data_IF_523689719764
#
_entry.id   IF_523689719764
#
_cell.length_a   1.000
_cell.length_b   1.000
_cell.length_c   1.000
_cell.angle_alpha   90.00
_cell.angle_beta   90.00
_cell.angle_gamma   90.00
#
_symmetry.space_group_name_H-M   'P 1'
#
loop_
_entity.id
_entity.type
_entity.pdbx_description
1 polymer ?
#
# COMPACT_ATOMS: atom_id res chain seq x y z
N UNK A 1 1.35 -22.01 -8.74
CA UNK A 1 0.54 -21.33 -7.49
C UNK A 1 -0.39 -22.06 -7.98
N UNK A 2 -1.14 -22.47 -7.30
CA UNK A 2 -2.59 -23.58 -7.29
C UNK A 2 -3.60 -22.37 -6.81
N UNK A 3 -4.98 -22.52 -7.66
CA UNK A 3 -6.41 -21.69 -7.13
C UNK A 3 -6.01 -21.88 -5.71
N UNK A 4 -6.43 -22.75 -5.05
CA UNK A 4 -6.33 -22.87 -3.71
C UNK A 4 -5.75 -21.39 -2.84
N UNK A 5 -4.00 -21.54 -2.94
CA UNK A 5 -3.36 -20.56 -2.60
C UNK A 5 -3.92 -19.03 -3.17
N UNK A 6 -4.89 -18.67 -3.97
CA UNK A 6 -4.92 -17.57 -4.75
C UNK A 6 -5.86 -17.30 -3.52
N UNK A 7 -6.92 -18.16 -3.96
CA UNK A 7 -7.90 -17.98 -2.66
C UNK A 7 -7.71 -17.51 -1.42
N UNK A 8 -6.56 -18.19 -0.56
CA UNK A 8 -6.51 -18.13 0.65
C UNK A 8 -5.56 -16.80 1.04
N UNK A 9 -4.83 -16.48 0.00
CA UNK A 9 -4.71 -15.17 -0.49
C UNK A 9 -5.61 -14.04 0.01
N UNK A 10 -6.70 -14.04 -0.99
CA UNK A 10 -7.40 -12.95 -0.88
C UNK A 10 -8.57 -13.26 0.34
N UNK A 11 -8.62 -14.24 0.78
CA UNK A 11 -9.25 -14.67 2.01
C UNK A 11 -8.70 -13.72 3.63
N UNK A 12 -7.20 -14.02 3.57
CA UNK A 12 -6.09 -13.36 3.89
C UNK A 12 -6.12 -11.58 3.99
N UNK A 13 -6.21 -11.36 2.47
CA UNK A 13 -6.13 -9.87 2.63
C UNK A 13 -7.52 -9.53 2.68
N UNK A 14 -8.89 -9.89 3.00
CA UNK A 14 -10.12 -9.78 3.56
C UNK A 14 -10.22 -9.05 4.88
N UNK A 15 -9.69 -10.28 5.50
CA UNK A 15 -9.70 -10.30 6.85
C UNK A 15 -9.03 -9.22 7.30
N UNK A 16 -7.29 -9.11 6.46
CA UNK A 16 -6.64 -7.58 6.95
C UNK A 16 -7.71 -6.56 6.55
N UNK A 17 -8.22 -6.82 5.96
CA UNK A 17 -9.52 -5.27 5.91
C UNK A 17 -10.38 -4.99 6.51
N UNK A 18 -10.59 -5.90 7.51
CA UNK A 18 -11.87 -5.82 8.37
C UNK A 18 -11.37 -5.81 9.37
N UNK A 19 -10.29 -6.53 9.96
CA UNK A 19 -9.48 -5.75 10.92
C UNK A 19 -8.67 -4.23 10.88
N UNK A 20 -8.63 -3.75 10.22
CA UNK A 20 -8.08 -2.28 9.59
C UNK A 20 -9.67 -1.40 9.71
N UNK A 21 -10.60 -1.79 9.69
CA UNK A 21 -11.55 -1.35 9.40
C UNK A 21 -12.25 -1.09 11.27
N UNK A 22 -11.64 -2.54 11.71
CA UNK A 22 -11.89 -2.87 13.84
C UNK A 22 -11.34 -2.11 14.08
N UNK A 23 -10.01 -1.40 13.81
CA UNK A 23 -9.44 0.04 14.25
C UNK A 23 -7.78 -1.45 15.16
N UNK A 24 -8.18 -2.33 14.13
CA UNK A 24 -6.68 -3.35 14.87
C UNK A 24 -5.60 -3.49 14.16
N UNK A 25 -5.36 -2.63 13.94
CA UNK A 25 -4.16 -2.46 12.22
C UNK A 25 -2.59 -3.06 12.06
N UNK A 26 -2.58 -3.65 13.47
CA UNK A 26 -1.25 -4.21 13.39
C UNK A 26 -1.85 -6.09 13.37
N UNK A 27 -2.72 -6.45 13.37
CA UNK A 27 -3.40 -7.81 13.37
C UNK A 27 -3.66 -7.59 11.14
N UNK A 28 -4.15 -6.56 10.96
CA UNK A 28 -4.33 -6.41 9.77
C UNK A 28 -2.83 -6.25 8.83
N UNK A 29 -1.91 -5.72 9.31
CA UNK A 29 -0.34 -5.70 8.35
C UNK A 29 -0.21 -7.10 8.56
N UNK A 30 -0.34 -8.19 9.82
CA UNK A 30 0.07 -9.64 9.67
C UNK A 30 -0.96 -10.62 8.28
N UNK A 31 -2.26 -10.41 8.33
CA UNK A 31 -2.47 -10.80 7.55
C UNK A 31 -2.57 -10.48 6.34
N UNK A 32 -1.76 -9.11 5.85
CA UNK A 32 -1.55 -8.76 4.69
C UNK A 32 -0.23 -9.16 3.92
N UNK A 33 0.74 -9.16 5.14
CA UNK A 33 2.40 -9.70 5.14
C UNK A 33 1.63 -11.28 4.68
N UNK A 34 0.74 -12.14 5.20
CA UNK A 34 0.86 -13.55 5.11
C UNK A 34 0.56 -13.62 3.57
N UNK A 35 -0.73 -13.11 2.91
CA UNK A 35 -1.24 -12.53 1.68
C UNK A 35 -0.04 -12.57 0.47
N UNK A 36 0.93 -11.88 0.84
CA UNK A 36 1.80 -11.17 0.26
C UNK A 36 2.98 -11.96 0.33
N UNK A 37 3.18 -13.10 0.85
CA UNK A 37 4.05 -14.59 0.70
C UNK A 37 3.49 -15.26 -0.59
N UNK A 38 2.29 -15.35 -0.40
CA UNK A 38 1.41 -16.06 -1.46
C UNK A 38 1.38 -15.23 -2.36
N UNK A 39 0.79 -13.77 -2.84
CA UNK A 39 0.76 -13.12 -3.58
C UNK A 39 1.80 -11.53 -3.89
N UNK A 40 3.05 -12.37 -4.09
CA UNK A 40 3.95 -10.90 -3.79
C UNK A 40 3.66 -9.46 -5.03
N UNK A 41 3.23 -10.26 -6.27
CA UNK A 41 2.87 -9.09 -7.24
C UNK A 41 1.52 -9.17 -7.68
N UNK A 42 1.04 -8.87 -6.18
CA UNK A 42 -0.61 -8.64 -6.37
C UNK A 42 -0.39 -7.25 -5.91
N UNK A 43 -0.81 -6.10 -7.28
CA UNK A 43 -1.02 -4.85 -6.56
C UNK A 43 -1.92 -4.05 -6.13
N UNK A 44 -2.75 -5.13 -5.54
CA UNK A 44 -4.03 -3.98 -4.59
C UNK A 44 -3.60 -4.91 -3.11
N UNK A 45 -2.88 -6.27 -3.36
CA UNK A 45 -2.47 -5.92 -1.27
C UNK A 45 -1.50 -5.46 -1.85
N UNK A 46 -0.65 -4.88 -2.54
CA UNK A 46 0.47 -4.28 -2.13
C UNK A 46 0.27 -2.68 -1.72
N UNK A 47 -0.83 -2.48 -2.10
CA UNK A 47 -1.77 -1.06 -1.74
C UNK A 47 -1.76 -1.09 0.06
N UNK A 48 -2.82 -2.46 0.13
CA UNK A 48 -3.30 -2.74 1.04
C UNK A 48 -1.81 -2.38 2.28
N UNK A 49 -0.91 -3.00 1.86
CA UNK A 49 0.76 -3.04 2.72
C UNK A 49 0.91 -1.34 3.00
N UNK A 50 1.29 -0.94 1.64
CA UNK A 50 1.68 0.92 1.95
C UNK A 50 0.55 1.38 2.97
N UNK A 51 -0.83 1.44 2.88
CA UNK A 51 -1.47 1.56 3.44
C UNK A 51 -1.30 1.41 5.32
N UNK A 52 -1.06 0.35 5.56
CA UNK A 52 -0.98 -0.54 6.56
C UNK A 52 0.32 -0.36 7.21
N UNK A 53 1.69 -0.18 6.54
CA UNK A 53 2.95 0.22 7.12
C UNK A 53 2.83 1.94 6.90
N UNK A 54 2.40 2.94 5.92
CA UNK A 54 2.01 4.18 6.79
C UNK A 54 1.11 4.04 7.80
N UNK A 55 0.25 3.65 8.57
CA UNK A 55 -0.64 4.03 9.41
C UNK A 55 0.36 3.14 10.67
N UNK A 56 1.21 2.41 10.60
CA UNK A 56 2.45 2.15 11.74
C UNK A 56 3.32 3.09 11.64
N UNK A 57 3.41 4.39 11.09
CA UNK A 57 4.67 5.03 10.62
C UNK A 57 5.77 4.26 10.09
N UNK A 58 5.91 3.37 9.61
CA UNK A 58 6.89 2.55 8.65
C UNK A 58 6.97 3.32 7.50
N UNK A 59 7.43 4.47 6.73
CA UNK A 59 7.39 4.89 5.62
C UNK A 59 8.11 4.24 4.89
N UNK A 60 9.11 3.97 5.31
CA UNK A 60 10.41 2.85 4.40
C UNK A 60 9.65 1.75 4.04
N UNK A 61 9.89 0.82 4.72
CA UNK A 61 8.54 -0.24 4.27
C UNK A 61 7.14 0.17 3.38
N UNK A 62 6.73 1.09 3.38
CA UNK A 62 5.70 1.66 2.75
C UNK A 62 6.10 2.28 1.43
N UNK A 63 7.03 2.57 0.84
CA UNK A 63 7.64 2.91 -0.06
C UNK A 63 8.21 1.87 -0.87
N UNK A 64 8.93 0.99 -0.54
CA UNK A 64 9.48 -0.38 -0.98
C UNK A 64 8.24 -1.06 -1.96
N UNK A 65 7.04 -1.17 -0.99
CA UNK A 65 5.51 -1.64 -1.13
C UNK A 65 5.25 -0.80 -2.29
N UNK A 66 5.48 0.88 -2.38
CA UNK A 66 4.33 0.93 -3.04
C UNK A 66 5.65 1.62 -4.68
N UNK A 67 6.78 1.22 -4.44
CA UNK A 67 7.60 1.11 -5.70
C UNK A 67 7.40 -0.51 -6.40
N UNK A 68 7.42 -1.71 -5.58
CA UNK A 68 6.73 -2.52 -6.50
C UNK A 68 5.22 -2.81 -7.23
N UNK A 69 4.51 -1.67 -6.72
CA UNK A 69 3.01 -1.50 -6.66
C UNK A 69 2.62 -0.99 -7.97
N UNK A 70 3.75 0.26 -8.19
CA UNK A 70 3.89 1.47 -9.70
C UNK A 70 4.76 0.37 -10.40
N UNK A 71 5.70 -0.36 -10.13
CA UNK A 71 6.23 -0.87 -11.17
C UNK A 71 5.25 -1.68 -11.89
N UNK A 72 4.34 -2.34 -11.56
CA UNK A 72 3.84 -3.49 -12.36
C UNK A 72 1.98 -2.75 -12.45
N UNK A 73 1.16 -1.56 -12.21
CA UNK A 73 0.25 -1.23 -12.68
C UNK A 73 0.73 0.73 -13.16
N UNK A 74 1.81 1.15 -12.96
CA UNK A 74 2.09 2.29 -13.39
C UNK A 74 2.35 3.15 -12.70
N UNK A 75 2.40 4.41 -12.93
CA UNK A 75 2.39 5.49 -11.89
C UNK A 75 0.97 6.03 -12.03
N UNK A 76 0.23 6.06 -10.79
CA UNK A 76 -1.31 7.10 -11.01
C UNK A 76 -1.46 8.19 -10.24
N UNK A 77 -2.36 8.93 -10.35
CA UNK A 77 -2.77 9.88 -9.26
C UNK A 77 -2.92 9.28 -7.50
N UNK A 78 -3.82 8.05 -7.76
CA UNK A 78 -3.60 6.92 -6.10
C UNK A 78 -2.22 6.85 -5.83
N UNK A 79 -1.42 6.54 -6.52
CA UNK A 79 0.31 6.42 -6.34
C UNK A 79 1.38 7.51 -5.64
N UNK A 80 0.56 8.68 -6.44
CA UNK A 80 1.63 10.17 -5.77
C UNK A 80 0.97 10.22 -5.01
N UNK A 81 -0.13 10.10 -4.11
CA UNK A 81 -0.90 10.35 -3.16
C UNK A 81 -0.44 9.25 -2.11
N UNK A 82 -0.41 7.82 -2.00
CA UNK A 82 0.32 7.27 -1.67
C UNK A 82 1.68 7.56 -1.21
N UNK A 83 2.34 7.90 -2.15
CA UNK A 83 3.84 8.26 -1.91
C UNK A 83 4.08 8.95 -1.09
N UNK A 84 3.41 10.25 -1.00
CA UNK A 84 3.41 11.38 -0.55
C UNK A 84 3.36 10.96 1.14
N UNK A 85 2.29 10.35 1.33
CA UNK A 85 2.22 9.84 3.13
C UNK A 85 3.37 8.91 3.23
N UNK A 86 4.03 8.28 2.72
CA UNK A 86 4.67 7.19 2.51
C UNK A 86 6.29 7.63 2.68
N UNK A 87 6.37 9.14 2.25
CA UNK A 87 6.94 9.70 2.54
C UNK A 87 7.44 11.08 3.61
N UNK A 88 6.28 11.13 4.44
CA UNK A 88 6.19 11.99 5.12
C UNK A 88 6.38 11.03 6.50
N UNK A 89 5.98 10.00 6.44
CA UNK A 89 6.18 9.23 7.84
C UNK A 89 7.48 8.34 7.72
N UNK A 90 8.26 8.70 6.42
CA UNK A 90 10.00 8.36 6.46
C UNK A 90 10.75 9.55 6.73
N UNK A 91 10.18 10.30 7.24
CA UNK A 91 11.14 11.71 7.66
C UNK A 91 11.20 12.87 5.90
N UNK A 92 10.97 12.45 5.38
CA UNK A 92 11.18 13.12 3.74
C UNK A 92 10.63 13.64 3.51
N UNK A 93 9.73 14.90 4.00
CA UNK A 93 8.97 16.12 3.73
C UNK A 93 9.27 16.76 2.88
N UNK A 94 10.05 16.70 1.74
CA UNK A 94 10.51 17.76 0.84
C UNK A 94 9.43 16.67 -0.11
N UNK A 95 9.60 15.31 -0.14
CA UNK A 95 9.50 14.52 -1.58
C UNK A 95 8.27 13.97 -0.88
N UNK A 96 7.98 14.21 -0.03
CA UNK A 96 6.25 14.40 0.70
C UNK A 96 5.57 15.31 -0.20
N UNK A 97 5.83 16.71 0.11
CA UNK A 97 5.20 17.87 -1.02
C UNK A 97 5.46 17.76 -2.48
N UNK A 98 6.23 17.29 -2.96
CA UNK A 98 6.64 17.19 -4.37
C UNK A 98 5.33 16.41 -4.89
N UNK A 99 5.34 15.01 -4.29
CA UNK A 99 4.07 13.69 -4.40
C UNK A 99 2.97 14.25 -4.43
N UNK A 100 2.78 15.30 -3.42
CA UNK A 100 1.01 15.86 -3.22
C UNK A 100 0.66 16.65 -4.20
N UNK A 101 1.72 18.05 -4.44
CA UNK A 101 1.78 19.00 -5.58
C UNK A 101 1.53 18.01 -6.93
N UNK A 102 2.28 16.98 -7.17
CA UNK A 102 1.92 16.36 -8.48
C UNK A 102 0.47 15.49 -8.48
N UNK A 103 0.32 15.11 -7.45
CA UNK A 103 -1.53 14.27 -7.17
C UNK A 103 -2.51 15.64 -7.47
N UNK A 104 -2.73 16.79 -7.02
CA UNK A 104 -2.96 18.08 -6.87
C UNK A 104 -2.86 17.97 -8.72
N UNK A 105 -1.74 18.13 -9.20
CA UNK A 105 -1.89 18.73 -10.76
C UNK A 105 -2.74 17.57 -11.34
N UNK A 106 -2.55 16.48 -11.36
CA UNK A 106 -3.17 15.47 -12.17
C UNK A 106 -4.71 14.95 -11.75
N UNK A 107 -5.33 15.62 -10.56
CA UNK A 107 -6.35 15.36 -10.19
C UNK A 107 -6.89 16.70 -10.83
N UNK A 108 -6.33 17.56 -11.35
CA UNK A 108 -6.79 19.11 -11.76
C UNK A 108 -7.55 18.57 -13.79
N UNK A 109 -6.80 17.82 -14.54
CA UNK A 109 -6.65 17.54 -15.41
C UNK A 109 -7.46 16.59 -15.99
N UNK A 110 -7.75 15.63 -15.34
CA UNK A 110 -8.98 14.67 -15.35
C UNK A 110 -10.16 15.21 -15.14
#
# INVERSE_FOLDING_TARGET
MSPRDREAARLLQGLGEIYQRCGQPQKALVMFLLASQILPDDAALLRSLVIAFTAQGDGERALRALERMVALEGESPGAWLLRSRACWHAGRAQDARASFQRYLQERQRA
#
